data_IF_253329995323
#
_entry.id   IF_253329995323
#
_cell.length_a   1.000
_cell.length_b   1.000
_cell.length_c   1.000
_cell.angle_alpha   90.00
_cell.angle_beta   90.00
_cell.angle_gamma   90.00
#
_symmetry.space_group_name_H-M   'P 1'
#
loop_
_entity.id
_entity.type
_entity.pdbx_description
1 polymer ?
#
# COMPACT_ATOMS: atom_id res chain seq x y z
N UNK A 1 -11.18 17.75 20.55
CA UNK A 1 -10.94 17.75 19.42
C UNK A 1 -10.60 19.10 18.69
N UNK A 2 -9.18 19.11 19.10
CA UNK A 2 -8.67 20.29 18.87
C UNK A 2 -6.86 19.98 18.12
N UNK A 3 -6.19 18.63 18.56
CA UNK A 3 -5.10 18.06 18.35
C UNK A 3 -4.68 18.09 16.88
N UNK A 4 -5.56 18.03 15.84
CA UNK A 4 -4.95 17.82 14.21
C UNK A 4 -5.94 19.16 13.79
N UNK A 5 -6.08 20.10 13.80
CA UNK A 5 -6.75 21.77 13.61
C UNK A 5 -5.56 21.88 12.61
N UNK A 6 -4.30 22.22 12.83
CA UNK A 6 -2.91 23.02 12.36
C UNK A 6 -2.56 21.77 10.85
N UNK A 7 -2.54 20.58 11.13
CA UNK A 7 -2.36 19.60 10.23
C UNK A 7 -3.53 19.40 9.21
N UNK A 8 -4.84 19.52 9.53
CA UNK A 8 -6.19 19.56 8.67
C UNK A 8 -5.72 21.25 7.75
N UNK A 9 -5.56 22.29 8.52
CA UNK A 9 -5.50 23.45 7.75
C UNK A 9 -4.28 23.28 6.44
N UNK A 10 -3.42 22.86 7.11
CA UNK A 10 -2.08 23.06 5.88
C UNK A 10 -2.24 22.53 5.13
N UNK A 11 -2.92 21.56 4.49
CA UNK A 11 -3.13 21.01 3.65
C UNK A 11 -3.70 22.32 2.67
N UNK A 12 -4.75 23.37 2.88
CA UNK A 12 -4.97 23.92 2.13
C UNK A 12 -4.24 25.42 1.63
N UNK A 13 -3.20 25.27 2.54
CA UNK A 13 -2.43 26.59 2.50
C UNK A 13 -0.74 25.73 1.76
N UNK A 14 -0.77 24.60 1.91
CA UNK A 14 0.21 23.93 1.14
C UNK A 14 -0.03 23.72 -0.63
N UNK A 15 -1.03 24.20 -1.40
CA UNK A 15 -1.10 23.59 -2.38
C UNK A 15 -1.93 22.40 -2.36
N UNK A 16 -2.87 21.96 -1.50
CA UNK A 16 -3.26 20.55 -0.86
C UNK A 16 -2.37 19.69 -1.39
N UNK A 17 -1.13 19.70 -0.74
CA UNK A 17 0.13 18.82 -0.55
C UNK A 17 -0.61 17.83 0.96
N UNK A 18 -0.19 16.22 0.56
CA UNK A 18 -0.95 15.40 1.82
C UNK A 18 0.06 14.16 1.60
N UNK A 19 0.01 13.53 2.55
CA UNK A 19 1.20 12.47 2.57
C UNK A 19 0.93 11.07 1.94
N UNK A 20 -0.34 11.08 0.95
CA UNK A 20 -0.28 9.95 -0.01
C UNK A 20 0.93 9.39 -1.11
N UNK A 21 1.71 10.82 -1.50
CA UNK A 21 3.13 10.36 -1.89
C UNK A 21 4.22 9.62 -1.47
N UNK A 22 4.36 9.80 0.06
CA UNK A 22 4.83 8.82 0.72
C UNK A 22 4.65 7.92 0.99
N UNK A 23 3.19 7.66 0.99
CA UNK A 23 2.32 6.21 0.96
C UNK A 23 2.78 5.61 -0.02
N UNK A 24 2.55 6.01 -1.02
CA UNK A 24 2.67 5.08 -2.59
C UNK A 24 3.91 4.76 -2.63
N UNK A 25 5.12 5.49 -2.29
CA UNK A 25 6.51 5.09 -2.09
C UNK A 25 6.32 4.05 -1.12
N UNK A 26 5.91 4.32 0.13
CA UNK A 26 6.15 2.91 0.97
C UNK A 26 5.29 1.58 0.60
N UNK A 27 4.36 1.88 -0.22
CA UNK A 27 3.35 0.46 -0.97
C UNK A 27 4.49 -0.13 -1.79
N UNK A 28 5.25 0.67 -2.70
CA UNK A 28 6.30 -0.18 -3.57
C UNK A 28 7.35 -0.35 -2.57
N UNK A 29 7.74 -0.14 -1.86
CA UNK A 29 9.29 -0.37 -0.97
C UNK A 29 8.60 -1.73 -0.25
N UNK A 30 7.13 -1.55 0.36
CA UNK A 30 6.72 -3.19 0.62
C UNK A 30 6.80 -3.99 -0.27
N UNK A 31 5.60 -3.37 -1.65
CA UNK A 31 5.70 -4.93 -2.56
C UNK A 31 7.13 -5.33 -3.03
N UNK A 32 8.09 -4.69 -2.77
CA UNK A 32 9.75 -5.25 -3.01
C UNK A 32 10.68 -6.25 -2.05
N UNK A 33 9.71 -5.93 -0.55
CA UNK A 33 9.89 -6.81 0.19
C UNK A 33 9.07 -7.89 0.53
N UNK A 34 7.81 -7.86 0.40
CA UNK A 34 7.37 -9.38 0.14
C UNK A 34 7.42 -10.26 -1.22
N UNK A 35 8.21 -9.64 -2.27
CA UNK A 35 8.85 -10.17 -3.85
C UNK A 35 9.80 -10.93 -3.66
N UNK A 36 10.78 -10.53 -2.83
CA UNK A 36 12.12 -10.56 -2.44
C UNK A 36 12.62 -12.37 -2.07
N UNK A 37 12.86 -13.07 -3.10
CA UNK A 37 13.64 -14.31 -2.85
C UNK A 37 12.40 -15.15 -3.80
N UNK A 38 11.67 -14.79 -4.70
CA UNK A 38 11.17 -15.61 -5.42
C UNK A 38 11.83 -15.69 -6.97
N UNK A 39 12.15 -16.68 -7.12
CA UNK A 39 13.10 -16.86 -8.52
C UNK A 39 11.75 -17.53 -9.44
N UNK A 40 10.49 -17.18 -9.18
CA UNK A 40 9.77 -18.07 -10.26
C UNK A 40 8.15 -17.07 -10.16
N UNK A 41 7.90 -16.88 -11.49
CA UNK A 41 6.64 -15.88 -11.55
C UNK A 41 5.33 -16.24 -10.93
N UNK A 42 5.25 -17.25 -11.10
CA UNK A 42 4.05 -18.33 -10.52
C UNK A 42 3.55 -18.05 -8.75
N UNK A 43 4.72 -18.42 -8.21
CA UNK A 43 5.17 -18.28 -6.94
C UNK A 43 4.81 -16.54 -6.27
N UNK A 44 5.94 -15.72 -7.25
CA UNK A 44 5.21 -14.53 -7.01
C UNK A 44 4.07 -13.73 -7.25
N UNK A 45 3.50 -14.72 -7.79
CA UNK A 45 1.65 -14.33 -8.49
C UNK A 45 0.82 -14.57 -7.35
N UNK A 46 1.07 -15.67 -6.45
CA UNK A 46 -0.08 -16.14 -5.77
C UNK A 46 0.68 -15.32 -4.53
N UNK A 47 1.68 -14.99 -4.15
CA UNK A 47 1.94 -14.30 -3.05
C UNK A 47 1.04 -12.84 -3.15
N UNK A 48 1.51 -12.23 -4.09
CA UNK A 48 1.06 -11.05 -4.95
C UNK A 48 -0.42 -11.18 -4.48
N UNK A 49 -1.19 -12.16 -5.05
CA UNK A 49 -2.71 -12.39 -4.97
C UNK A 49 -3.25 -13.14 -3.94
N UNK A 50 -2.67 -13.16 -2.55
CA UNK A 50 -2.58 -13.79 -1.19
C UNK A 50 -2.66 -12.42 -0.53
N UNK A 51 -1.38 -11.46 -0.61
CA UNK A 51 -1.31 -10.31 0.17
C UNK A 51 -2.45 -9.22 -0.37
N UNK A 52 -3.03 -9.24 -1.99
CA UNK A 52 -4.21 -8.19 -2.73
C UNK A 52 -5.37 -8.70 -1.92
N UNK A 53 -5.89 -9.78 -1.27
CA UNK A 53 -6.57 -10.15 -1.28
C UNK A 53 -7.28 -11.04 -2.59
N UNK A 54 -6.83 -10.97 -3.78
CA UNK A 54 -7.25 -11.37 -5.57
C UNK A 54 -7.27 -12.81 -5.39
N UNK A 55 -7.04 -14.03 -4.28
CA UNK A 55 -6.53 -15.39 -4.57
C UNK A 55 -8.48 -15.58 -4.71
N UNK A 56 -8.78 -15.73 -5.04
CA UNK A 56 -9.85 -16.95 -5.36
C UNK A 56 -9.63 -18.24 -5.30
N UNK A 57 -10.19 -19.03 -3.68
CA UNK A 57 -10.35 -20.01 -3.57
C UNK A 57 -11.41 -20.81 -3.63
N UNK A 58 -11.72 -21.90 -3.86
CA UNK A 58 -12.93 -22.81 -4.04
C UNK A 58 -13.54 -23.02 -2.71
N UNK A 59 -12.77 -23.26 -1.64
CA UNK A 59 -12.35 -23.46 -0.32
C UNK A 59 -12.89 -22.23 0.32
N UNK A 60 -12.82 -21.12 0.05
CA UNK A 60 -13.26 -19.68 0.82
C UNK A 60 -14.22 -18.95 0.41
N UNK A 61 -15.64 -20.20 0.13
CA UNK A 61 -17.13 -19.56 -0.39
C UNK A 61 -17.73 -20.20 0.89
#
# INVERSE_FOLDING_TARGET
MKRWRQAFLAYFDTARSNNGGTEAMNGLIELHRVARGFRNRESYRLRMLLIGGGLASPHLR
#
